data_IF_646505313034
#
_entry.id   IF_646505313034
#
_cell.length_a   1.000
_cell.length_b   1.000
_cell.length_c   1.000
_cell.angle_alpha   90.00
_cell.angle_beta   90.00
_cell.angle_gamma   90.00
#
_symmetry.space_group_name_H-M   'P 1'
#
loop_
_entity.id
_entity.type
_entity.pdbx_description
1 polymer ?
2 polymer ?
3 non-polymer ?
4 water ?
#
# COMPACT_ATOMS: atom_id res chain seq x y z
N UNK A 23 -9.16 19.44 27.88
CA UNK A 23 -8.27 18.26 27.72
C UNK A 23 -8.82 17.46 26.51
N UNK A 24 -8.18 17.60 25.34
CA UNK A 24 -8.65 17.00 24.09
C UNK A 24 -8.89 15.50 24.31
N UNK A 25 -10.00 14.96 23.80
CA UNK A 25 -10.32 13.55 23.87
C UNK A 25 -9.94 12.95 22.53
N UNK A 26 -9.19 11.82 22.52
CA UNK A 26 -8.89 11.12 21.28
C UNK A 26 -9.34 9.67 21.35
N UNK A 27 -9.89 9.12 20.26
CA UNK A 27 -10.33 7.74 20.15
C UNK A 27 -9.86 7.12 18.82
N UNK A 28 -9.10 6.03 18.91
CA UNK A 28 -8.53 5.36 17.76
C UNK A 28 -9.41 4.18 17.39
N UNK A 29 -9.44 3.79 16.11
CA UNK A 29 -10.09 2.57 15.65
C UNK A 29 -9.34 2.10 14.41
N UNK A 30 -9.65 0.86 13.98
CA UNK A 30 -9.23 0.33 12.69
C UNK A 30 -8.09 -0.67 12.83
N UNK A 31 -7.58 -0.85 14.05
CA UNK A 31 -6.57 -1.85 14.32
C UNK A 31 -7.13 -3.26 14.04
N UNK A 32 -6.22 -4.20 13.86
CA UNK A 32 -6.63 -5.57 13.58
C UNK A 32 -5.43 -6.49 13.49
N UNK A 33 -5.73 -7.77 13.22
CA UNK A 33 -4.73 -8.77 12.87
C UNK A 33 -4.68 -8.89 11.35
N UNK A 34 -3.46 -8.88 10.79
CA UNK A 34 -3.29 -9.03 9.36
C UNK A 34 -1.99 -9.76 9.09
N UNK A 35 -1.89 -10.37 7.90
CA UNK A 35 -0.66 -11.00 7.44
C UNK A 35 0.28 -9.95 6.84
N UNK A 36 1.60 -10.16 7.06
CA UNK A 36 2.69 -9.40 6.48
C UNK A 36 2.48 -9.22 4.98
N UNK A 37 2.70 -7.99 4.50
CA UNK A 37 2.31 -7.57 3.16
C UNK A 37 0.93 -6.93 3.08
N UNK A 38 0.09 -7.14 4.10
CA UNK A 38 -1.25 -6.63 4.08
C UNK A 38 -1.22 -5.19 4.57
N UNK A 39 -2.43 -4.68 4.72
CA UNK A 39 -2.68 -3.27 5.00
C UNK A 39 -3.69 -3.12 6.17
N UNK A 40 -3.62 -1.99 6.89
CA UNK A 40 -4.71 -1.48 7.71
C UNK A 40 -4.83 0.05 7.57
N UNK A 41 -5.99 0.60 7.98
CA UNK A 41 -6.19 2.04 8.03
C UNK A 41 -6.75 2.36 9.41
N UNK A 42 -5.97 3.11 10.21
CA UNK A 42 -6.35 3.60 11.53
C UNK A 42 -7.04 4.93 11.42
N UNK A 43 -8.06 5.16 12.28
CA UNK A 43 -8.70 6.46 12.42
C UNK A 43 -8.51 6.96 13.86
N UNK A 44 -8.38 8.29 14.01
CA UNK A 44 -8.21 8.99 15.27
C UNK A 44 -9.21 10.16 15.28
N UNK A 45 -10.32 9.98 15.99
CA UNK A 45 -11.28 11.03 16.25
C UNK A 45 -10.84 11.86 17.45
N UNK A 46 -10.82 13.17 17.32
CA UNK A 46 -10.36 14.12 18.32
C UNK A 46 -11.43 15.19 18.63
N UNK A 47 -11.60 15.53 19.90
CA UNK A 47 -12.56 16.59 20.26
C UNK A 47 -12.16 17.93 19.65
N UNK A 48 -10.85 18.13 19.43
CA UNK A 48 -10.32 19.26 18.71
C UNK A 48 -8.91 18.91 18.15
N UNK A 49 -8.51 19.51 17.04
CA UNK A 49 -7.11 19.45 16.63
C UNK A 49 -6.28 20.53 17.29
N UNK A 50 -5.07 20.18 17.77
CA UNK A 50 -4.02 21.15 18.02
C UNK A 50 -3.38 21.63 16.69
N UNK A 51 -2.17 22.23 16.81
CA UNK A 51 -1.31 22.59 15.68
C UNK A 51 -0.81 21.38 14.90
N UNK A 52 -0.68 20.22 15.56
CA UNK A 52 -0.19 19.02 14.92
C UNK A 52 -0.90 17.81 15.53
N UNK A 53 -1.08 16.77 14.70
CA UNK A 53 -1.66 15.49 15.10
C UNK A 53 -0.60 14.44 14.80
N UNK A 54 -0.27 13.55 15.76
CA UNK A 54 0.75 12.55 15.56
C UNK A 54 0.23 11.12 15.76
N UNK A 55 0.89 10.16 15.10
CA UNK A 55 0.66 8.75 15.39
C UNK A 55 1.92 8.18 16.02
N UNK A 56 1.72 7.53 17.19
CA UNK A 56 2.76 6.84 17.91
C UNK A 56 2.43 5.35 17.97
N UNK A 57 3.41 4.52 18.33
CA UNK A 57 3.19 3.11 18.57
C UNK A 57 4.16 2.63 19.63
N UNK A 58 3.73 1.61 20.33
CA UNK A 58 4.47 1.08 21.46
C UNK A 58 4.35 -0.44 21.41
N UNK A 59 5.47 -1.12 21.18
CA UNK A 59 5.54 -2.57 21.23
C UNK A 59 5.79 -3.01 22.67
N UNK A 60 5.59 -4.31 23.03
CA UNK A 60 5.83 -4.76 24.41
C UNK A 60 7.30 -4.65 24.83
N UNK A 61 7.56 -4.00 25.98
CA UNK A 61 8.91 -3.79 26.48
C UNK A 61 9.68 -2.61 25.85
N UNK A 62 9.21 -2.02 24.73
CA UNK A 62 9.88 -0.89 24.09
C UNK A 62 9.25 0.44 24.54
N UNK A 63 9.91 1.57 24.26
CA UNK A 63 9.31 2.88 24.46
C UNK A 63 8.33 3.15 23.32
N UNK A 64 7.45 4.13 23.51
CA UNK A 64 6.71 4.65 22.38
C UNK A 64 7.67 5.29 21.37
N UNK A 65 7.31 5.16 20.11
CA UNK A 65 8.04 5.70 18.98
C UNK A 65 7.03 6.49 18.18
N UNK A 66 7.37 7.69 17.73
CA UNK A 66 6.53 8.41 16.79
C UNK A 66 6.68 7.85 15.37
N UNK A 67 5.58 7.76 14.64
CA UNK A 67 5.53 7.14 13.31
C UNK A 67 5.27 8.17 12.21
N UNK A 68 4.26 9.03 12.44
CA UNK A 68 3.91 10.01 11.44
C UNK A 68 3.33 11.23 12.13
N UNK A 69 3.36 12.38 11.48
CA UNK A 69 2.74 13.56 12.03
C UNK A 69 2.29 14.44 10.89
N UNK A 70 1.23 15.22 11.16
CA UNK A 70 0.72 16.18 10.23
C UNK A 70 0.50 17.50 10.95
N UNK A 71 0.92 18.63 10.31
CA UNK A 71 0.54 19.96 10.78
C UNK A 71 -0.84 20.32 10.26
N UNK A 72 -1.75 20.68 11.15
CA UNK A 72 -3.15 20.81 10.76
C UNK A 72 -3.41 22.06 9.93
N UNK A 73 -2.55 23.11 10.02
CA UNK A 73 -2.65 24.21 9.07
C UNK A 73 -1.75 23.99 7.85
N UNK A 74 -2.37 23.59 6.73
CA UNK A 74 -1.62 23.32 5.51
C UNK A 74 -1.40 21.82 5.22
N UNK A 75 -1.33 20.95 6.23
CA UNK A 75 -1.24 19.50 6.00
C UNK A 75 0.15 18.96 5.65
N UNK A 76 1.25 19.64 6.07
CA UNK A 76 2.59 19.10 5.89
C UNK A 76 2.75 17.83 6.71
N UNK A 77 3.47 16.80 6.17
CA UNK A 77 3.52 15.49 6.78
C UNK A 77 4.97 15.11 7.04
N UNK A 78 5.19 14.36 8.11
CA UNK A 78 6.51 13.95 8.60
C UNK A 78 6.39 12.46 8.93
N UNK A 79 7.44 11.70 8.72
CA UNK A 79 7.41 10.26 8.93
C UNK A 79 8.77 9.81 9.47
N UNK A 80 8.77 8.76 10.29
CA UNK A 80 9.98 8.07 10.69
C UNK A 80 10.44 7.20 9.52
N UNK A 81 11.79 7.07 9.35
CA UNK A 81 12.42 6.53 8.15
C UNK A 81 11.90 5.12 7.83
N UNK A 82 11.61 4.31 8.86
CA UNK A 82 11.22 2.90 8.70
C UNK A 82 9.83 2.73 8.07
N UNK A 83 9.00 3.79 8.04
CA UNK A 83 7.68 3.70 7.46
C UNK A 83 7.56 4.50 6.18
N UNK A 84 8.59 5.25 5.77
CA UNK A 84 8.49 6.01 4.53
C UNK A 84 8.18 5.12 3.34
N UNK A 85 7.17 5.51 2.55
CA UNK A 85 6.68 4.75 1.40
C UNK A 85 5.66 3.65 1.73
N UNK A 86 5.48 3.35 3.01
CA UNK A 86 4.52 2.36 3.47
C UNK A 86 3.36 3.05 4.15
N UNK A 87 3.63 3.98 5.07
CA UNK A 87 2.53 4.58 5.83
C UNK A 87 2.20 5.97 5.28
N UNK A 88 0.92 6.35 5.33
CA UNK A 88 0.49 7.70 4.92
C UNK A 88 -0.44 8.29 6.00
N UNK A 89 -0.14 9.52 6.44
CA UNK A 89 -0.97 10.24 7.39
C UNK A 89 -1.76 11.31 6.65
N UNK A 90 -3.04 11.45 7.01
CA UNK A 90 -3.94 12.41 6.38
C UNK A 90 -4.95 12.90 7.43
N UNK A 91 -5.60 14.04 7.13
CA UNK A 91 -6.60 14.60 8.04
C UNK A 91 -7.91 14.93 7.33
N UNK A 92 -9.03 14.75 8.05
CA UNK A 92 -10.30 15.31 7.60
C UNK A 92 -10.85 16.22 8.69
N UNK A 93 -10.66 17.53 8.48
CA UNK A 93 -10.98 18.52 9.50
C UNK A 93 -12.49 18.62 9.75
N UNK A 94 -13.29 18.40 8.70
CA UNK A 94 -14.75 18.28 8.80
C UNK A 94 -15.15 17.26 9.86
N UNK A 95 -14.52 16.09 9.85
CA UNK A 95 -14.87 14.98 10.72
C UNK A 95 -13.98 14.91 11.96
N UNK A 96 -13.15 15.92 12.20
CA UNK A 96 -12.16 15.97 13.27
C UNK A 96 -11.43 14.63 13.40
N UNK A 97 -10.99 14.06 12.26
CA UNK A 97 -10.41 12.71 12.24
C UNK A 97 -9.09 12.79 11.52
N UNK A 98 -8.09 12.05 12.03
CA UNK A 98 -6.83 11.84 11.34
C UNK A 98 -6.67 10.34 11.08
N UNK A 99 -5.97 9.99 9.98
CA UNK A 99 -5.92 8.64 9.47
C UNK A 99 -4.47 8.26 9.24
N UNK A 100 -4.18 6.98 9.49
CA UNK A 100 -2.92 6.35 9.12
C UNK A 100 -3.21 5.13 8.23
N UNK A 101 -2.94 5.29 6.94
CA UNK A 101 -2.93 4.20 5.97
C UNK A 101 -1.62 3.44 6.13
N UNK A 102 -1.70 2.14 6.42
CA UNK A 102 -0.53 1.36 6.73
C UNK A 102 -0.46 0.23 5.71
N UNK A 103 0.44 0.36 4.72
CA UNK A 103 0.64 -0.62 3.66
C UNK A 103 1.90 -1.44 3.89
N UNK A 104 1.95 -2.60 3.18
CA UNK A 104 3.14 -3.44 3.14
C UNK A 104 3.63 -3.77 4.54
N UNK A 105 2.69 -4.19 5.39
CA UNK A 105 2.99 -4.36 6.82
C UNK A 105 3.99 -5.50 7.04
N UNK A 106 4.78 -5.34 8.12
CA UNK A 106 5.83 -6.27 8.50
C UNK A 106 5.66 -6.63 9.97
N UNK A 107 6.14 -7.81 10.45
CA UNK A 107 6.11 -8.15 11.88
C UNK A 107 6.52 -7.07 12.87
N UNK A 108 7.55 -6.31 12.52
CA UNK A 108 8.04 -5.22 13.38
C UNK A 108 7.04 -4.05 13.51
N UNK A 109 5.91 -4.06 12.78
CA UNK A 109 4.87 -3.03 12.90
C UNK A 109 3.85 -3.39 13.96
N UNK A 110 3.95 -4.58 14.54
CA UNK A 110 3.10 -5.01 15.64
C UNK A 110 3.31 -4.07 16.83
N UNK A 111 2.20 -3.50 17.34
CA UNK A 111 2.22 -2.55 18.45
C UNK A 111 0.81 -2.07 18.73
N UNK A 112 0.65 -1.48 19.90
CA UNK A 112 -0.48 -0.63 20.19
C UNK A 112 -0.20 0.75 19.58
N UNK A 113 -1.12 1.23 18.73
CA UNK A 113 -0.98 2.49 18.01
C UNK A 113 -1.83 3.53 18.72
N UNK A 114 -1.28 4.70 19.02
CA UNK A 114 -2.05 5.73 19.72
C UNK A 114 -1.84 7.06 19.04
N UNK A 115 -2.90 7.91 18.96
CA UNK A 115 -2.76 9.22 18.41
C UNK A 115 -2.62 10.23 19.53
N UNK A 116 -2.05 11.41 19.17
CA UNK A 116 -1.81 12.51 20.10
C UNK A 116 -1.90 13.89 19.45
N UNK A 117 -2.08 14.89 20.29
CA UNK A 117 -2.03 16.29 19.89
C UNK A 117 -1.65 17.13 21.10
N UNK A 118 -1.89 18.44 21.07
CA UNK A 118 -1.48 19.33 22.15
C UNK A 118 -2.37 20.54 22.08
N UNK A 119 -2.30 21.34 23.14
CA UNK A 119 -3.09 22.57 23.25
C UNK A 119 -2.58 23.70 22.36
N UNK A 120 -3.24 24.87 22.44
CA UNK A 120 -3.16 25.95 21.45
C UNK A 120 -1.80 26.68 21.43
N UNK A 121 -1.18 26.77 22.62
CA UNK A 121 0.13 27.34 22.79
C UNK A 121 1.20 26.26 22.93
N UNK A 122 1.04 25.12 22.23
CA UNK A 122 2.03 24.09 22.12
C UNK A 122 2.50 24.05 20.67
N UNK A 123 3.83 24.00 20.52
CA UNK A 123 4.50 24.00 19.22
C UNK A 123 5.61 22.98 19.16
N UNK A 124 5.83 22.48 17.95
CA UNK A 124 6.98 21.66 17.67
C UNK A 124 7.70 22.10 16.38
N UNK A 125 9.03 22.12 16.37
CA UNK A 125 9.81 22.29 15.15
C UNK A 125 9.87 20.94 14.41
N UNK A 126 10.18 20.98 13.12
CA UNK A 126 10.21 19.83 12.23
C UNK A 126 10.99 18.66 12.83
N UNK A 127 12.14 18.92 13.48
CA UNK A 127 13.00 17.85 13.99
C UNK A 127 12.44 17.18 15.24
N UNK A 128 11.40 17.76 15.90
CA UNK A 128 10.86 17.20 17.12
C UNK A 128 9.40 16.77 16.97
N UNK A 129 8.79 16.87 15.77
CA UNK A 129 7.36 16.69 15.67
C UNK A 129 6.96 15.21 15.91
N UNK A 130 7.93 14.29 15.90
CA UNK A 130 7.69 12.87 16.16
C UNK A 130 8.23 12.44 17.54
N UNK A 131 8.58 13.39 18.42
CA UNK A 131 8.97 13.05 19.77
C UNK A 131 7.77 13.21 20.70
N UNK A 132 7.61 12.25 21.62
CA UNK A 132 6.43 12.18 22.47
C UNK A 132 6.26 13.39 23.39
N UNK A 133 7.38 14.01 23.80
CA UNK A 133 7.35 15.14 24.74
C UNK A 133 6.85 16.44 24.11
N UNK A 134 6.53 16.48 22.79
CA UNK A 134 5.89 17.68 22.24
C UNK A 134 4.38 17.50 22.20
N UNK A 135 3.84 16.38 22.70
CA UNK A 135 2.41 16.10 22.73
C UNK A 135 1.92 16.13 24.18
N UNK A 136 0.66 16.51 24.36
CA UNK A 136 0.05 16.78 25.65
C UNK A 136 -1.15 15.85 25.87
N UNK A 137 -1.86 15.50 24.78
CA UNK A 137 -3.09 14.73 24.87
C UNK A 137 -2.88 13.44 24.12
N UNK A 138 -3.26 12.30 24.74
CA UNK A 138 -3.12 10.96 24.13
C UNK A 138 -4.43 10.19 24.12
N UNK A 139 -4.65 9.35 23.08
CA UNK A 139 -5.83 8.50 23.03
C UNK A 139 -5.58 7.21 23.78
N UNK A 140 -6.38 6.17 23.48
CA UNK A 140 -6.38 4.93 24.26
C UNK A 140 -5.42 3.90 23.63
N UNK A 141 -5.49 3.76 22.30
CA UNK A 141 -4.67 2.83 21.56
C UNK A 141 -5.59 1.91 20.76
N UNK A 142 -5.15 1.50 19.57
CA UNK A 142 -5.83 0.46 18.79
C UNK A 142 -4.74 -0.53 18.42
N UNK A 143 -5.03 -1.82 18.58
CA UNK A 143 -3.99 -2.85 18.52
C UNK A 143 -3.80 -3.22 17.05
N UNK A 144 -2.54 -3.27 16.60
CA UNK A 144 -2.17 -3.79 15.31
C UNK A 144 -1.24 -5.00 15.50
N UNK A 145 -1.58 -6.13 14.86
CA UNK A 145 -0.75 -7.34 14.93
C UNK A 145 -0.50 -7.88 13.54
N UNK A 146 0.78 -7.98 13.16
CA UNK A 146 1.17 -8.40 11.84
C UNK A 146 1.80 -9.79 11.97
N UNK A 147 1.13 -10.80 11.39
CA UNK A 147 1.57 -12.19 11.44
C UNK A 147 2.39 -12.48 10.19
N UNK A 148 3.23 -13.52 10.28
CA UNK A 148 3.99 -13.94 9.11
C UNK A 148 3.10 -14.83 8.27
N UNK A 149 2.70 -15.98 8.83
CA UNK A 149 1.91 -16.98 8.12
C UNK A 149 0.42 -16.80 8.43
N UNK B 23 -13.59 -28.47 -15.83
CA UNK B 23 -14.44 -27.37 -15.30
C UNK B 23 -13.99 -27.01 -13.89
N UNK B 24 -13.13 -25.98 -13.76
CA UNK B 24 -12.71 -25.52 -12.44
C UNK B 24 -13.67 -24.42 -12.00
N UNK B 25 -13.96 -24.41 -10.69
CA UNK B 25 -14.84 -23.43 -10.06
C UNK B 25 -13.93 -22.37 -9.46
N UNK B 26 -14.26 -21.08 -9.64
CA UNK B 26 -13.58 -20.00 -8.95
C UNK B 26 -14.57 -19.14 -8.19
N UNK B 27 -14.09 -18.51 -7.10
CA UNK B 27 -14.87 -17.49 -6.40
C UNK B 27 -13.96 -16.43 -5.78
N UNK B 28 -14.43 -15.17 -5.82
CA UNK B 28 -13.72 -14.00 -5.39
C UNK B 28 -14.37 -13.44 -4.14
N UNK B 29 -13.60 -12.79 -3.27
CA UNK B 29 -14.12 -12.03 -2.15
C UNK B 29 -13.20 -10.84 -1.87
N UNK B 30 -13.67 -9.85 -1.09
CA UNK B 30 -12.88 -8.80 -0.51
C UNK B 30 -13.11 -7.44 -1.18
N UNK B 31 -13.98 -7.40 -2.19
CA UNK B 31 -14.34 -6.15 -2.83
C UNK B 31 -15.05 -5.22 -1.82
N UNK B 32 -15.14 -3.95 -2.19
CA UNK B 32 -15.75 -2.98 -1.31
C UNK B 32 -15.72 -1.59 -1.92
N UNK B 33 -16.30 -0.64 -1.19
CA UNK B 33 -16.18 0.78 -1.46
C UNK B 33 -15.09 1.37 -0.59
N UNK B 34 -14.18 2.16 -1.19
CA UNK B 34 -13.10 2.77 -0.43
C UNK B 34 -12.80 4.13 -1.04
N UNK B 35 -12.21 5.02 -0.23
CA UNK B 35 -11.69 6.29 -0.67
C UNK B 35 -10.30 6.11 -1.31
N UNK B 36 -10.03 6.91 -2.37
CA UNK B 36 -8.75 7.00 -3.05
C UNK B 36 -7.64 7.18 -2.04
N UNK B 37 -6.54 6.44 -2.25
CA UNK B 37 -5.49 6.30 -1.27
C UNK B 37 -5.64 5.03 -0.42
N UNK B 38 -6.85 4.48 -0.34
CA UNK B 38 -7.10 3.36 0.53
C UNK B 38 -6.66 2.09 -0.19
N UNK B 39 -6.99 0.99 0.47
CA UNK B 39 -6.50 -0.34 0.16
C UNK B 39 -7.66 -1.34 0.20
N UNK B 40 -7.55 -2.43 -0.60
CA UNK B 40 -8.34 -3.64 -0.47
C UNK B 40 -7.45 -4.87 -0.73
N UNK B 41 -7.88 -6.03 -0.23
CA UNK B 41 -7.28 -7.31 -0.48
C UNK B 41 -8.38 -8.23 -1.02
N UNK B 42 -8.27 -8.62 -2.31
CA UNK B 42 -9.15 -9.62 -2.92
C UNK B 42 -8.58 -11.01 -2.73
N UNK B 43 -9.48 -11.99 -2.55
CA UNK B 43 -9.13 -13.41 -2.54
C UNK B 43 -9.84 -14.13 -3.68
N UNK B 44 -9.16 -15.16 -4.24
CA UNK B 44 -9.72 -16.02 -5.29
C UNK B 44 -9.43 -17.49 -4.92
N UNK B 45 -10.48 -18.24 -4.58
CA UNK B 45 -10.38 -19.65 -4.32
C UNK B 45 -10.78 -20.45 -5.57
N UNK B 46 -10.00 -21.49 -5.90
CA UNK B 46 -10.18 -22.27 -7.13
C UNK B 46 -10.25 -23.78 -6.81
N UNK B 47 -11.14 -24.52 -7.50
CA UNK B 47 -11.17 -25.98 -7.35
C UNK B 47 -9.83 -26.63 -7.73
N UNK B 48 -9.11 -26.00 -8.67
CA UNK B 48 -7.73 -26.36 -8.99
C UNK B 48 -7.05 -25.19 -9.71
N UNK B 49 -5.76 -24.96 -9.43
CA UNK B 49 -4.93 -24.05 -10.19
C UNK B 49 -4.48 -24.69 -11.51
N UNK B 50 -4.52 -23.93 -12.61
CA UNK B 50 -3.76 -24.27 -13.81
C UNK B 50 -2.27 -23.94 -13.63
N UNK B 51 -1.60 -23.68 -14.77
CA UNK B 51 -0.21 -23.23 -14.79
C UNK B 51 -0.12 -21.78 -14.34
N UNK B 52 -1.19 -21.00 -14.50
CA UNK B 52 -1.18 -19.59 -14.12
C UNK B 52 -2.56 -19.22 -13.58
N UNK B 53 -2.59 -18.22 -12.70
CA UNK B 53 -3.82 -17.63 -12.19
C UNK B 53 -3.73 -16.14 -12.54
N UNK B 54 -4.85 -15.52 -12.95
CA UNK B 54 -4.83 -14.12 -13.33
C UNK B 54 -5.95 -13.33 -12.65
N UNK B 55 -5.71 -12.03 -12.43
CA UNK B 55 -6.76 -11.13 -12.01
C UNK B 55 -7.08 -10.18 -13.15
N UNK B 56 -8.37 -10.14 -13.55
CA UNK B 56 -8.89 -9.21 -14.54
C UNK B 56 -9.89 -8.25 -13.89
N UNK B 57 -10.20 -7.18 -14.59
CA UNK B 57 -11.20 -6.22 -14.15
C UNK B 57 -11.88 -5.66 -15.38
N UNK B 58 -13.12 -5.23 -15.18
CA UNK B 58 -13.97 -4.78 -16.24
C UNK B 58 -14.75 -3.60 -15.69
N UNK B 59 -14.56 -2.42 -16.25
CA UNK B 59 -15.38 -1.26 -15.91
C UNK B 59 -16.66 -1.26 -16.75
N UNK B 60 -17.70 -0.47 -16.40
CA UNK B 60 -18.92 -0.38 -17.24
C UNK B 60 -18.66 0.20 -18.62
N UNK B 61 -19.16 -0.48 -19.67
CA UNK B 61 -18.93 -0.09 -21.06
C UNK B 61 -17.56 -0.49 -21.65
N UNK B 62 -16.55 -0.86 -20.82
CA UNK B 62 -15.18 -1.09 -21.27
C UNK B 62 -14.94 -2.59 -21.42
N UNK B 63 -13.83 -2.95 -22.07
CA UNK B 63 -13.41 -4.35 -22.12
C UNK B 63 -12.81 -4.74 -20.77
N UNK B 64 -12.85 -6.03 -20.51
CA UNK B 64 -11.96 -6.70 -19.58
C UNK B 64 -10.49 -6.37 -19.86
N UNK B 65 -9.75 -6.07 -18.79
CA UNK B 65 -8.33 -5.76 -18.84
C UNK B 65 -7.67 -6.70 -17.85
N UNK B 66 -6.54 -7.32 -18.21
CA UNK B 66 -5.75 -8.07 -17.24
C UNK B 66 -4.94 -7.14 -16.34
N UNK B 67 -4.89 -7.46 -15.03
CA UNK B 67 -4.21 -6.62 -14.05
C UNK B 67 -2.90 -7.24 -13.57
N UNK B 68 -2.96 -8.50 -13.17
CA UNK B 68 -1.81 -9.16 -12.58
C UNK B 68 -1.94 -10.65 -12.87
N UNK B 69 -0.82 -11.34 -12.87
CA UNK B 69 -0.87 -12.78 -13.07
C UNK B 69 0.31 -13.38 -12.33
N UNK B 70 0.14 -14.66 -11.96
CA UNK B 70 1.13 -15.42 -11.28
C UNK B 70 1.21 -16.80 -11.94
N UNK B 71 2.44 -17.31 -12.17
CA UNK B 71 2.65 -18.69 -12.54
C UNK B 71 2.76 -19.55 -11.30
N UNK B 72 1.99 -20.63 -11.26
CA UNK B 72 1.80 -21.38 -10.03
C UNK B 72 2.98 -22.28 -9.72
N UNK B 73 3.80 -22.66 -10.73
CA UNK B 73 5.11 -23.27 -10.49
C UNK B 73 6.20 -22.21 -10.37
N UNK B 74 6.60 -21.90 -9.13
CA UNK B 74 7.65 -20.95 -8.88
C UNK B 74 7.18 -19.55 -8.43
N UNK B 75 5.95 -19.13 -8.77
CA UNK B 75 5.40 -17.86 -8.30
C UNK B 75 5.93 -16.58 -8.97
N UNK B 76 6.37 -16.65 -10.25
CA UNK B 76 6.65 -15.45 -11.04
C UNK B 76 5.40 -14.62 -11.20
N UNK B 77 5.55 -13.28 -11.17
CA UNK B 77 4.41 -12.36 -11.16
C UNK B 77 4.61 -11.39 -12.29
N UNK B 78 3.50 -10.92 -12.86
CA UNK B 78 3.40 -10.09 -14.05
C UNK B 78 2.31 -9.07 -13.76
N UNK B 79 2.49 -7.83 -14.19
CA UNK B 79 1.53 -6.79 -13.88
C UNK B 79 1.43 -5.83 -15.05
N UNK B 80 0.23 -5.27 -15.27
CA UNK B 80 0.00 -4.17 -16.18
C UNK B 80 0.63 -2.91 -15.55
N UNK B 81 1.14 -2.02 -16.41
CA UNK B 81 1.99 -0.90 -16.03
C UNK B 81 1.28 0.01 -15.03
N UNK B 82 -0.03 0.23 -15.19
CA UNK B 82 -0.81 1.16 -14.38
C UNK B 82 -0.96 0.71 -12.92
N UNK B 83 -0.68 -0.57 -12.58
CA UNK B 83 -0.79 -1.04 -11.21
C UNK B 83 0.57 -1.38 -10.62
N UNK B 84 1.67 -1.29 -11.38
CA UNK B 84 2.96 -1.67 -10.83
C UNK B 84 3.28 -0.79 -9.63
N UNK B 85 3.71 -1.41 -8.53
CA UNK B 85 4.08 -0.71 -7.29
C UNK B 85 2.89 -0.43 -6.37
N UNK B 86 1.67 -0.66 -6.86
CA UNK B 86 0.46 -0.50 -6.06
C UNK B 86 -0.13 -1.87 -5.78
N UNK B 87 -0.18 -2.76 -6.79
CA UNK B 87 -0.90 -4.03 -6.62
C UNK B 87 0.11 -5.16 -6.42
N UNK B 88 -0.23 -6.15 -5.59
CA UNK B 88 0.64 -7.32 -5.47
C UNK B 88 -0.17 -8.59 -5.52
N UNK B 89 0.23 -9.50 -6.42
CA UNK B 89 -0.39 -10.81 -6.52
C UNK B 89 0.49 -11.84 -5.81
N UNK B 90 -0.17 -12.77 -5.12
CA UNK B 90 0.45 -13.83 -4.36
C UNK B 90 -0.46 -15.06 -4.33
N UNK B 91 0.10 -16.23 -4.05
CA UNK B 91 -0.65 -17.49 -3.98
C UNK B 91 -0.42 -18.23 -2.67
N UNK B 92 -1.45 -18.92 -2.18
CA UNK B 92 -1.28 -19.93 -1.15
C UNK B 92 -1.83 -21.27 -1.65
N UNK B 93 -0.90 -22.13 -2.06
CA UNK B 93 -1.26 -23.35 -2.74
C UNK B 93 -1.92 -24.35 -1.79
N UNK B 94 -1.54 -24.31 -0.50
CA UNK B 94 -2.22 -25.03 0.56
C UNK B 94 -3.73 -24.81 0.52
N UNK B 95 -4.15 -23.53 0.39
CA UNK B 95 -5.54 -23.14 0.46
C UNK B 95 -6.21 -23.00 -0.91
N UNK B 96 -5.51 -23.36 -1.98
CA UNK B 96 -5.91 -23.12 -3.36
C UNK B 96 -6.48 -21.71 -3.55
N UNK B 97 -5.77 -20.70 -3.00
CA UNK B 97 -6.25 -19.32 -3.00
C UNK B 97 -5.17 -18.45 -3.60
N UNK B 98 -5.56 -17.47 -4.41
CA UNK B 98 -4.67 -16.41 -4.87
C UNK B 98 -5.22 -15.05 -4.40
N UNK B 99 -4.32 -14.10 -4.11
CA UNK B 99 -4.64 -12.82 -3.48
C UNK B 99 -4.12 -11.68 -4.33
N UNK B 100 -4.91 -10.59 -4.40
CA UNK B 100 -4.51 -9.31 -4.94
C UNK B 100 -4.62 -8.24 -3.86
N UNK B 101 -3.47 -7.80 -3.36
CA UNK B 101 -3.34 -6.68 -2.46
C UNK B 101 -3.38 -5.41 -3.31
N UNK B 102 -4.38 -4.56 -3.09
CA UNK B 102 -4.53 -3.37 -3.92
C UNK B 102 -4.35 -2.12 -3.04
N UNK B 103 -3.22 -1.43 -3.21
CA UNK B 103 -2.87 -0.23 -2.43
C UNK B 103 -2.96 1.02 -3.27
N UNK B 104 -2.99 2.20 -2.57
CA UNK B 104 -2.98 3.52 -3.19
C UNK B 104 -4.03 3.57 -4.28
N UNK B 105 -5.25 3.19 -3.92
CA UNK B 105 -6.31 3.04 -4.92
C UNK B 105 -6.69 4.40 -5.47
N UNK B 106 -7.12 4.39 -6.74
CA UNK B 106 -7.47 5.60 -7.48
C UNK B 106 -8.84 5.38 -8.12
N UNK B 107 -9.63 6.43 -8.44
CA UNK B 107 -10.88 6.26 -9.21
C UNK B 107 -10.86 5.33 -10.42
N UNK B 108 -9.75 5.35 -11.17
CA UNK B 108 -9.56 4.50 -12.34
C UNK B 108 -9.58 3.00 -12.03
N UNK B 109 -9.45 2.61 -10.75
CA UNK B 109 -9.44 1.23 -10.31
C UNK B 109 -10.84 0.66 -10.11
N UNK B 110 -11.87 1.52 -10.14
CA UNK B 110 -13.26 1.09 -10.04
C UNK B 110 -13.63 0.14 -11.18
N UNK B 111 -14.15 -1.05 -10.83
CA UNK B 111 -14.45 -2.13 -11.75
C UNK B 111 -14.94 -3.35 -10.99
N UNK B 112 -15.60 -4.26 -11.71
CA UNK B 112 -15.75 -5.65 -11.27
C UNK B 112 -14.43 -6.39 -11.50
N UNK B 113 -13.88 -6.97 -10.41
CA UNK B 113 -12.63 -7.75 -10.47
C UNK B 113 -12.98 -9.24 -10.52
N UNK B 114 -12.40 -9.98 -11.47
CA UNK B 114 -12.68 -11.42 -11.56
C UNK B 114 -11.35 -12.16 -11.66
N UNK B 115 -11.25 -13.38 -11.09
CA UNK B 115 -10.09 -14.19 -11.30
C UNK B 115 -10.36 -15.23 -12.39
N UNK B 116 -9.25 -15.77 -12.96
CA UNK B 116 -9.30 -16.77 -14.01
C UNK B 116 -8.11 -17.74 -13.95
N UNK B 117 -8.31 -18.90 -14.58
CA UNK B 117 -7.21 -19.83 -14.80
C UNK B 117 -7.52 -20.67 -16.06
N UNK B 118 -6.85 -21.81 -16.26
CA UNK B 118 -7.07 -22.66 -17.43
C UNK B 118 -6.71 -24.06 -17.02
N UNK B 119 -7.08 -25.02 -17.89
CA UNK B 119 -6.76 -26.42 -17.67
C UNK B 119 -5.29 -26.76 -17.89
N UNK B 120 -4.97 -28.06 -17.72
CA UNK B 120 -3.60 -28.56 -17.59
C UNK B 120 -2.74 -28.41 -18.84
N UNK B 121 -3.38 -28.51 -20.01
CA UNK B 121 -2.71 -28.34 -21.29
C UNK B 121 -2.98 -26.96 -21.88
N UNK B 122 -3.08 -25.92 -21.04
CA UNK B 122 -3.20 -24.53 -21.45
C UNK B 122 -1.96 -23.81 -21.01
N UNK B 123 -1.36 -23.00 -21.88
CA UNK B 123 -0.13 -22.27 -21.63
C UNK B 123 -0.19 -20.84 -22.12
N UNK B 124 0.57 -19.99 -21.45
CA UNK B 124 0.78 -18.64 -21.92
C UNK B 124 2.25 -18.23 -21.85
N UNK B 125 2.76 -17.52 -22.87
CA UNK B 125 4.08 -16.92 -22.82
C UNK B 125 3.97 -15.59 -22.04
N UNK B 126 5.11 -15.08 -21.55
CA UNK B 126 5.18 -13.88 -20.74
C UNK B 126 4.37 -12.71 -21.32
N UNK B 127 4.46 -12.47 -22.63
CA UNK B 127 3.80 -11.35 -23.28
C UNK B 127 2.28 -11.49 -23.35
N UNK B 128 1.73 -12.69 -23.14
CA UNK B 128 0.29 -12.89 -23.28
C UNK B 128 -0.41 -13.23 -21.96
N UNK B 129 0.33 -13.32 -20.83
CA UNK B 129 -0.26 -13.87 -19.62
C UNK B 129 -1.34 -12.95 -18.99
N UNK B 130 -1.45 -11.71 -19.47
CA UNK B 130 -2.50 -10.77 -19.07
C UNK B 130 -3.58 -10.63 -20.14
N UNK B 131 -3.64 -11.48 -21.18
CA UNK B 131 -4.68 -11.41 -22.17
C UNK B 131 -5.72 -12.46 -21.83
N UNK B 132 -6.99 -12.08 -21.93
CA UNK B 132 -8.12 -12.87 -21.48
C UNK B 132 -8.25 -14.17 -22.28
N UNK B 133 -7.86 -14.19 -23.57
CA UNK B 133 -7.97 -15.37 -24.44
C UNK B 133 -6.99 -16.49 -24.08
N UNK B 134 -6.07 -16.31 -23.11
CA UNK B 134 -5.26 -17.44 -22.61
C UNK B 134 -5.90 -18.06 -21.38
N UNK B 135 -7.07 -17.58 -20.95
CA UNK B 135 -7.80 -18.15 -19.81
C UNK B 135 -9.04 -18.89 -20.27
N UNK B 136 -9.38 -19.94 -19.54
CA UNK B 136 -10.47 -20.86 -19.89
C UNK B 136 -11.60 -20.74 -18.88
N UNK B 137 -11.26 -20.52 -17.59
CA UNK B 137 -12.20 -20.61 -16.50
C UNK B 137 -12.22 -19.27 -15.77
N UNK B 138 -13.42 -18.76 -15.43
CA UNK B 138 -13.63 -17.43 -14.87
C UNK B 138 -14.52 -17.53 -13.63
N UNK B 139 -14.23 -16.70 -12.61
CA UNK B 139 -15.06 -16.60 -11.44
C UNK B 139 -16.23 -15.67 -11.71
N UNK B 140 -16.84 -15.18 -10.63
CA UNK B 140 -18.13 -14.51 -10.68
C UNK B 140 -17.95 -13.00 -10.73
N UNK B 141 -17.00 -12.48 -9.94
CA UNK B 141 -16.64 -11.07 -9.90
C UNK B 141 -16.84 -10.54 -8.46
N UNK B 142 -15.96 -9.63 -7.98
CA UNK B 142 -16.21 -8.92 -6.73
C UNK B 142 -16.02 -7.43 -7.04
N UNK B 143 -16.98 -6.60 -6.58
CA UNK B 143 -17.04 -5.21 -7.00
C UNK B 143 -16.05 -4.39 -6.19
N UNK B 144 -15.25 -3.56 -6.85
CA UNK B 144 -14.38 -2.58 -6.22
C UNK B 144 -14.82 -1.20 -6.71
N UNK B 145 -15.00 -0.27 -5.76
CA UNK B 145 -15.46 1.10 -6.05
C UNK B 145 -14.60 2.07 -5.29
N UNK B 146 -13.93 2.97 -5.99
CA UNK B 146 -12.95 3.89 -5.42
C UNK B 146 -13.54 5.29 -5.58
N UNK B 147 -13.91 5.90 -4.47
CA UNK B 147 -14.41 7.28 -4.45
C UNK B 147 -13.26 8.28 -4.25
N UNK B 148 -13.50 9.58 -4.47
CA UNK B 148 -12.41 10.55 -4.37
C UNK B 148 -12.68 11.58 -3.26
N UNK B 149 -13.17 11.11 -2.09
CA UNK B 149 -13.70 11.99 -1.06
C UNK B 149 -12.56 12.55 -0.19
N UNK C 1 5.32 40.26 4.08
CA UNK C 1 5.55 39.32 5.21
C UNK C 1 6.26 38.06 4.67
N UNK C 2 7.45 37.78 5.21
CA UNK C 2 8.31 36.68 4.77
C UNK C 2 7.78 35.37 5.38
N UNK C 3 7.84 34.27 4.62
CA UNK C 3 7.56 32.94 5.12
C UNK C 3 8.66 32.40 6.05
N UNK C 4 8.31 31.99 7.25
CA UNK C 4 9.27 31.62 8.28
C UNK C 4 8.50 30.89 9.38
N UNK C 5 8.41 29.56 9.26
CA UNK C 5 7.37 28.79 9.91
C UNK C 5 7.94 27.80 10.92
N UNK C 6 7.34 27.78 12.12
CA UNK C 6 7.56 26.76 13.13
C UNK C 6 9.05 26.68 13.47
N UNK C 7 9.63 27.82 13.85
CA UNK C 7 11.02 27.90 14.20
C UNK C 7 11.43 29.15 14.95
N UNK C 8 12.60 29.01 15.60
CA UNK C 8 13.22 30.06 16.34
C UNK C 8 13.93 31.04 15.41
N UNK C 9 14.10 32.29 15.88
CA UNK C 9 15.04 33.24 15.32
C UNK C 9 15.91 33.78 16.46
N UNK C 10 17.23 33.72 16.30
CA UNK C 10 18.19 34.36 17.19
C UNK C 10 18.68 35.62 16.47
N UNK C 11 18.35 36.82 17.00
CA UNK C 11 18.64 38.10 16.37
C UNK C 11 19.12 39.09 17.44
N UNK C 12 20.31 39.63 17.24
CA UNK C 12 20.84 40.70 18.08
C UNK C 12 20.71 40.36 19.56
N UNK C 13 21.07 39.10 19.92
CA UNK C 13 21.09 38.64 21.31
C UNK C 13 19.70 38.35 21.91
N UNK C 14 18.63 38.37 21.09
CA UNK C 14 17.27 38.12 21.55
C UNK C 14 16.77 36.87 20.82
N UNK C 15 15.66 36.33 21.31
CA UNK C 15 15.16 35.03 20.90
C UNK C 15 13.66 35.22 20.67
N UNK C 16 13.24 34.73 19.51
CA UNK C 16 11.90 34.83 19.00
C UNK C 16 11.48 33.47 18.52
N UNK C 17 10.18 33.21 18.50
CA UNK C 17 9.70 31.96 17.94
C UNK C 17 8.54 32.31 17.01
N UNK C 18 8.55 31.66 15.86
CA UNK C 18 7.55 31.87 14.83
C UNK C 18 6.65 30.66 14.69
N UNK C 19 5.35 30.91 14.73
CA UNK C 19 4.37 29.85 14.51
C UNK C 19 4.15 29.54 13.03
N UNK C 20 3.04 28.89 12.76
CA UNK C 20 2.78 28.29 11.45
C UNK C 20 2.40 29.37 10.44
N UNK C 21 1.88 30.49 10.94
CA UNK C 21 1.50 31.64 10.14
C UNK C 21 2.65 32.63 10.00
N UNK C 22 3.89 32.23 10.28
CA UNK C 22 5.02 33.11 10.09
C UNK C 22 4.97 34.38 10.96
N UNK C 23 4.28 34.36 12.10
CA UNK C 23 4.28 35.48 13.04
C UNK C 23 5.01 35.09 14.33
N UNK C 24 5.73 36.07 14.91
CA UNK C 24 6.34 35.92 16.21
C UNK C 24 5.28 35.66 17.28
N UNK C 25 5.45 34.64 18.12
CA UNK C 25 4.49 34.29 19.15
C UNK C 25 4.70 35.18 20.38
N UNK C 26 3.63 35.37 21.17
CA UNK C 26 3.70 36.14 22.39
C UNK C 26 3.09 35.31 23.51
N UNK C 27 3.41 35.76 24.72
CA UNK C 27 3.02 35.16 25.98
C UNK C 27 3.60 33.75 26.15
N UNK C 28 2.95 32.95 26.98
CA UNK C 28 3.40 31.63 27.36
C UNK C 28 3.29 30.66 26.19
N UNK C 29 4.37 29.90 25.96
CA UNK C 29 4.42 28.93 24.86
C UNK C 29 5.22 27.74 25.33
N UNK C 30 4.73 26.54 24.97
CA UNK C 30 5.50 25.33 25.09
C UNK C 30 6.00 24.97 23.69
N UNK C 31 7.34 24.96 23.51
CA UNK C 31 7.97 24.70 22.22
C UNK C 31 8.93 23.52 22.40
N UNK C 32 8.69 22.45 21.64
CA UNK C 32 9.46 21.22 21.80
C UNK C 32 9.56 20.74 23.26
N UNK C 33 8.51 20.92 24.05
CA UNK C 33 8.51 20.37 25.39
C UNK C 33 9.00 21.36 26.44
N UNK C 34 9.47 22.55 26.02
CA UNK C 34 10.06 23.51 26.93
C UNK C 34 9.18 24.75 26.97
N UNK C 35 9.22 25.41 28.12
CA UNK C 35 8.35 26.55 28.37
C UNK C 35 9.15 27.81 28.22
N UNK C 36 8.50 28.77 27.56
CA UNK C 36 9.00 30.10 27.26
C UNK C 36 7.89 31.11 27.53
N UNK C 37 8.30 32.37 27.77
CA UNK C 37 7.43 33.53 27.82
C UNK C 37 8.01 34.62 26.91
N UNK C 38 7.24 34.99 25.87
CA UNK C 38 7.60 35.98 24.87
C UNK C 38 6.87 37.28 25.26
N UNK C 39 7.64 38.36 25.37
CA UNK C 39 7.08 39.61 25.86
C UNK C 39 6.07 40.18 24.84
N UNK C 40 4.93 40.73 25.29
CA UNK C 40 3.83 41.07 24.42
C UNK C 40 4.08 42.21 23.43
N UNK C 41 5.02 43.13 23.73
CA UNK C 41 5.40 44.25 22.86
C UNK C 41 6.55 43.86 21.89
N UNK C 42 7.65 43.34 22.43
CA UNK C 42 8.86 43.07 21.63
C UNK C 42 8.84 41.68 20.98
N UNK C 43 8.06 40.75 21.52
CA UNK C 43 8.02 39.32 21.18
C UNK C 43 9.29 38.56 21.61
N UNK C 44 10.14 39.20 22.42
CA UNK C 44 11.43 38.64 22.83
C UNK C 44 11.18 37.69 23.97
N UNK C 45 11.88 36.57 23.96
CA UNK C 45 11.86 35.63 25.09
C UNK C 45 12.40 36.25 26.39
N UNK C 46 11.66 36.15 27.54
CA UNK C 46 12.20 36.25 28.88
C UNK C 46 13.37 35.27 28.99
N UNK C 47 14.54 35.83 29.32
CA UNK C 47 15.81 35.12 29.24
C UNK C 47 16.85 35.65 30.22
N UNK C 48 17.59 34.70 30.83
CA UNK C 48 18.84 35.02 31.50
C UNK C 48 18.63 35.66 32.88
N UNK C 49 17.51 35.37 33.55
CA UNK C 49 17.23 35.97 34.83
C UNK C 49 15.84 35.69 35.35
N UNK C 50 15.49 36.47 36.37
CA UNK C 50 14.20 36.40 37.05
C UNK C 50 13.25 37.46 36.44
N UNK C 51 11.99 37.09 36.24
CA UNK C 51 10.95 37.96 35.70
C UNK C 51 9.66 37.66 36.46
N UNK C 52 8.88 38.72 36.78
CA UNK C 52 7.56 38.59 37.36
C UNK C 52 6.54 38.60 36.22
N UNK C 53 5.72 37.56 36.10
CA UNK C 53 4.67 37.46 35.12
C UNK C 53 3.38 37.15 35.88
N UNK C 54 2.36 38.02 35.77
CA UNK C 54 1.09 37.86 36.48
C UNK C 54 1.30 37.55 37.97
N UNK C 55 2.21 38.28 38.64
CA UNK C 55 2.40 38.20 40.07
C UNK C 55 3.23 37.02 40.57
N UNK C 56 3.80 36.21 39.67
CA UNK C 56 4.63 35.07 40.02
C UNK C 56 6.02 35.33 39.43
N UNK C 57 7.07 35.06 40.20
CA UNK C 57 8.44 35.21 39.75
C UNK C 57 8.91 33.89 39.18
N UNK C 58 9.57 33.92 38.02
CA UNK C 58 10.17 32.73 37.44
C UNK C 58 11.59 33.05 37.06
N UNK C 59 12.36 31.98 36.90
CA UNK C 59 13.68 32.02 36.30
C UNK C 59 13.66 31.46 34.88
N UNK C 60 14.31 32.18 33.94
CA UNK C 60 14.50 31.71 32.58
C UNK C 60 15.98 31.60 32.34
N UNK C 61 16.40 30.47 31.77
CA UNK C 61 17.77 30.34 31.31
C UNK C 61 18.09 31.37 30.26
N UNK C 62 19.36 31.46 29.87
CA UNK C 62 19.82 32.29 28.75
C UNK C 62 19.17 31.87 27.41
N UNK C 63 18.83 30.59 27.25
CA UNK C 63 18.16 30.10 26.03
C UNK C 63 16.67 30.39 26.07
N UNK C 64 16.15 30.98 27.16
CA UNK C 64 14.77 31.36 27.30
C UNK C 64 13.89 30.38 28.05
N UNK C 65 14.44 29.23 28.47
CA UNK C 65 13.66 28.15 29.00
C UNK C 65 13.34 28.39 30.47
N UNK C 66 12.05 28.25 30.81
CA UNK C 66 11.58 28.43 32.15
C UNK C 66 12.13 27.24 32.95
N UNK C 67 12.76 27.54 34.10
CA UNK C 67 13.29 26.50 34.99
C UNK C 67 12.13 25.75 35.64
N UNK C 68 12.17 24.41 35.48
CA UNK C 68 11.09 23.41 35.48
C UNK C 68 9.67 23.87 35.08
N UNK C 69 8.98 24.57 35.98
CA UNK C 69 7.54 24.50 36.13
C UNK C 69 7.18 23.44 37.15
N UNK D 1 20.25 -30.46 -18.22
CA UNK D 1 19.04 -29.90 -18.86
C UNK D 1 19.04 -28.37 -18.70
N UNK D 2 18.89 -27.65 -19.81
CA UNK D 2 18.97 -26.20 -19.84
C UNK D 2 17.61 -25.61 -19.36
N UNK D 3 17.66 -24.51 -18.61
CA UNK D 3 16.48 -23.72 -18.27
C UNK D 3 15.90 -22.98 -19.49
N UNK D 4 14.64 -23.23 -19.82
CA UNK D 4 14.04 -22.68 -21.01
C UNK D 4 12.52 -22.83 -20.85
N UNK D 5 11.88 -21.74 -20.40
CA UNK D 5 10.58 -21.84 -19.75
C UNK D 5 9.54 -21.02 -20.51
N UNK D 6 8.41 -21.66 -20.82
CA UNK D 6 7.20 -21.02 -21.23
C UNK D 6 7.43 -20.28 -22.54
N UNK D 7 7.96 -21.02 -23.50
CA UNK D 7 8.30 -20.46 -24.80
C UNK D 7 8.52 -21.49 -25.90
N UNK D 8 8.43 -20.97 -27.10
CA UNK D 8 8.62 -21.71 -28.32
C UNK D 8 10.11 -21.79 -28.62
N UNK D 9 10.47 -22.84 -29.34
CA UNK D 9 11.76 -22.96 -29.99
C UNK D 9 11.51 -23.27 -31.45
N UNK D 10 12.13 -22.51 -32.34
CA UNK D 10 12.14 -22.79 -33.76
C UNK D 10 13.54 -23.29 -34.05
N UNK D 11 13.67 -24.56 -34.52
CA UNK D 11 14.94 -25.24 -34.75
C UNK D 11 14.80 -26.11 -36.00
N UNK D 12 15.67 -25.87 -36.98
CA UNK D 12 15.77 -26.72 -38.15
C UNK D 12 14.42 -26.94 -38.82
N UNK D 13 13.62 -25.86 -38.95
CA UNK D 13 12.32 -25.92 -39.63
C UNK D 13 11.18 -26.52 -38.79
N UNK D 14 11.45 -26.85 -37.51
CA UNK D 14 10.46 -27.47 -36.65
C UNK D 14 10.14 -26.51 -35.52
N UNK D 15 9.03 -26.78 -34.86
CA UNK D 15 8.44 -25.93 -33.87
C UNK D 15 8.19 -26.82 -32.66
N UNK D 16 8.69 -26.34 -31.52
CA UNK D 16 8.55 -27.00 -30.24
C UNK D 16 8.08 -25.98 -29.21
N UNK D 17 7.43 -26.45 -28.14
CA UNK D 17 7.02 -25.52 -27.11
C UNK D 17 7.48 -26.13 -25.77
N UNK D 18 8.00 -25.28 -24.92
CA UNK D 18 8.52 -25.68 -23.62
C UNK D 18 7.65 -25.14 -22.49
N UNK D 19 7.21 -26.04 -21.62
CA UNK D 19 6.43 -25.69 -20.42
C UNK D 19 7.34 -25.11 -19.32
N UNK D 20 6.77 -25.10 -18.11
CA UNK D 20 7.38 -24.37 -17.01
C UNK D 20 8.59 -25.14 -16.45
N UNK D 21 8.56 -26.47 -16.65
CA UNK D 21 9.60 -27.37 -16.25
C UNK D 21 10.69 -27.50 -17.31
N UNK D 22 10.76 -26.62 -18.30
CA UNK D 22 11.81 -26.64 -19.29
C UNK D 22 11.85 -27.95 -20.10
N UNK D 23 10.70 -28.63 -20.27
CA UNK D 23 10.58 -29.80 -21.14
C UNK D 23 9.67 -29.48 -22.32
N UNK D 24 10.02 -30.06 -23.48
CA UNK D 24 9.18 -29.95 -24.66
C UNK D 24 7.82 -30.61 -24.41
N UNK D 25 6.72 -29.91 -24.77
CA UNK D 25 5.38 -30.45 -24.57
C UNK D 25 5.00 -31.43 -25.69
N UNK D 26 4.06 -32.33 -25.43
CA UNK D 26 3.55 -33.30 -26.39
C UNK D 26 2.04 -33.28 -26.32
N UNK D 27 1.44 -33.86 -27.36
CA UNK D 27 0.00 -33.99 -27.47
C UNK D 27 -0.65 -32.64 -27.79
N UNK D 28 -1.95 -32.56 -27.58
CA UNK D 28 -2.73 -31.35 -27.74
C UNK D 28 -2.35 -30.29 -26.71
N UNK D 29 -2.13 -29.04 -27.15
CA UNK D 29 -1.76 -27.94 -26.28
C UNK D 29 -2.47 -26.68 -26.78
N UNK D 30 -2.98 -25.87 -25.84
CA UNK D 30 -3.44 -24.52 -26.18
C UNK D 30 -2.38 -23.57 -25.61
N UNK D 31 -1.74 -22.82 -26.49
CA UNK D 31 -0.71 -21.87 -26.15
C UNK D 31 -1.16 -20.51 -26.66
N UNK D 32 -1.24 -19.53 -25.78
CA UNK D 32 -1.71 -18.21 -26.18
C UNK D 32 -3.03 -18.19 -26.94
N UNK D 33 -3.94 -19.09 -26.57
CA UNK D 33 -5.28 -19.15 -27.14
C UNK D 33 -5.37 -19.90 -28.47
N UNK D 34 -4.24 -20.44 -28.97
CA UNK D 34 -4.19 -21.21 -30.21
C UNK D 34 -3.84 -22.66 -29.91
N UNK D 35 -4.39 -23.53 -30.76
CA UNK D 35 -4.31 -24.97 -30.54
C UNK D 35 -3.23 -25.53 -31.44
N UNK D 36 -2.42 -26.41 -30.84
CA UNK D 36 -1.32 -27.14 -31.47
C UNK D 36 -1.39 -28.60 -31.07
N UNK D 37 -0.79 -29.48 -31.90
CA UNK D 37 -0.54 -30.88 -31.60
C UNK D 37 0.95 -31.19 -31.83
N UNK D 38 1.64 -31.57 -30.73
CA UNK D 38 3.06 -31.89 -30.71
C UNK D 38 3.17 -33.43 -30.79
N UNK D 39 3.96 -33.91 -31.76
CA UNK D 39 4.08 -35.34 -31.97
C UNK D 39 4.74 -36.01 -30.74
N UNK D 40 4.28 -37.20 -30.32
CA UNK D 40 4.70 -37.75 -29.04
C UNK D 40 6.18 -38.21 -29.00
N UNK D 41 6.79 -38.54 -30.16
CA UNK D 41 8.16 -39.01 -30.26
C UNK D 41 9.14 -37.84 -30.46
N UNK D 42 8.88 -37.00 -31.45
CA UNK D 42 9.81 -35.92 -31.81
C UNK D 42 9.52 -34.65 -30.98
N UNK D 43 8.30 -34.47 -30.44
CA UNK D 43 7.84 -33.24 -29.80
C UNK D 43 7.58 -32.09 -30.79
N UNK D 44 7.61 -32.39 -32.10
CA UNK D 44 7.51 -31.38 -33.14
C UNK D 44 6.04 -31.09 -33.35
N UNK D 45 5.73 -29.84 -33.63
CA UNK D 45 4.36 -29.45 -33.97
C UNK D 45 3.92 -29.99 -35.34
N UNK D 46 2.72 -30.62 -35.43
CA UNK D 46 1.95 -30.78 -36.65
C UNK D 46 1.76 -29.42 -37.31
N UNK D 47 2.25 -29.36 -38.58
CA UNK D 47 2.45 -28.12 -39.28
C UNK D 47 2.38 -28.31 -40.80
N UNK D 48 1.67 -27.33 -41.42
CA UNK D 48 1.81 -27.10 -42.84
C UNK D 48 1.02 -28.10 -43.70
N UNK D 49 -0.03 -28.71 -43.15
CA UNK D 49 -0.87 -29.65 -43.89
C UNK D 49 -1.94 -30.31 -43.04
N UNK D 50 -2.44 -31.42 -43.56
CA UNK D 50 -3.45 -32.27 -42.94
C UNK D 50 -2.80 -33.42 -42.17
N UNK D 51 -3.32 -33.72 -40.97
CA UNK D 51 -2.84 -34.78 -40.10
C UNK D 51 -4.07 -35.47 -39.51
N UNK D 52 -3.98 -36.80 -39.39
CA UNK D 52 -4.98 -37.62 -38.72
C UNK D 52 -4.50 -37.84 -37.29
N UNK D 53 -5.31 -37.44 -36.30
CA UNK D 53 -5.01 -37.60 -34.88
C UNK D 53 -6.21 -38.30 -34.24
N UNK D 54 -6.01 -39.51 -33.70
CA UNK D 54 -7.10 -40.32 -33.14
C UNK D 54 -8.31 -40.38 -34.07
N UNK D 55 -8.09 -40.58 -35.40
CA UNK D 55 -9.17 -40.83 -36.34
C UNK D 55 -9.85 -39.56 -36.88
N UNK D 56 -9.37 -38.36 -36.51
CA UNK D 56 -9.93 -37.12 -37.00
C UNK D 56 -8.84 -36.39 -37.78
N UNK D 57 -9.18 -35.84 -38.94
CA UNK D 57 -8.24 -35.12 -39.78
C UNK D 57 -8.37 -33.65 -39.45
N UNK D 58 -7.23 -32.97 -39.28
CA UNK D 58 -7.20 -31.54 -39.04
C UNK D 58 -6.20 -30.92 -40.00
N UNK D 59 -6.35 -29.61 -40.18
CA UNK D 59 -5.39 -28.77 -40.84
C UNK D 59 -4.59 -27.94 -39.84
N UNK D 60 -3.25 -27.89 -40.00
CA UNK D 60 -2.39 -27.03 -39.22
C UNK D 60 -1.68 -26.11 -40.18
N UNK D 61 -1.69 -24.83 -39.80
CA UNK D 61 -0.89 -23.85 -40.52
C UNK D 61 0.57 -24.21 -40.44
N UNK D 62 1.37 -23.50 -41.24
CA UNK D 62 2.83 -23.59 -41.18
C UNK D 62 3.37 -23.16 -39.80
N UNK D 63 2.64 -22.30 -39.08
CA UNK D 63 3.07 -21.90 -37.73
C UNK D 63 2.68 -22.93 -36.68
N UNK D 64 1.99 -24.03 -37.09
CA UNK D 64 1.56 -25.09 -36.18
C UNK D 64 0.13 -24.97 -35.65
N UNK D 65 -0.57 -23.87 -35.95
CA UNK D 65 -1.88 -23.60 -35.37
C UNK D 65 -2.97 -24.39 -36.08
N UNK D 66 -3.85 -25.01 -35.28
CA UNK D 66 -4.92 -25.80 -35.80
C UNK D 66 -5.92 -24.80 -36.35
N UNK D 67 -6.37 -25.02 -37.62
CA UNK D 67 -7.39 -24.17 -38.20
C UNK D 67 -8.73 -24.40 -37.47
N UNK D 68 -9.33 -23.32 -37.00
CA UNK D 68 -10.64 -23.36 -36.39
C UNK D 68 -11.49 -22.15 -36.76
N UNK D 69 -11.05 -21.34 -37.76
CA UNK D 69 -11.48 -19.96 -37.94
C UNK D 69 -10.77 -18.98 -37.01
#
# INVERSE_FOLDING_TARGET
MKYLLPTAAAGLLLLAAQPAMAEVQLVESGGGSVQAGGSLRLSCAASAFGNYMGWFRQAPGKEREGVAAIRTGGGSTYYTDSVKGRFTISQDKAKNTVYLQMNSLKPEDTAMYVCATAGDRWHATDAFILRDFVYEYWGQGTQVTVSSAAAEQKLISEEDLNGAAHHHHHHGS
MKYLLPTAAAGLLLLAAQPAMAEVQLVESGGGSVQAGGSLRLSCAASAFGNYMGWFRQAPGKEREGVAAIRTGGGSTYYTDSVKGRFTISQDKAKNTVYLQMNSLKPEDTAMYVCATAGDRWHATDAFILRDFVYEYWGQGTQVTVSSAAAEQKLISEEDLNGAAHHHHHHGS
AIRYQNRFLHLLGKIYYFGNNSKAVTGWQTINGKVYYFMPDTAMAAAGGLFEIDGVIYFFGVDGVKAMG
AIRYQNRFLHLLGKIYYFGNNSKAVTGWQTINGKVYYFMPDTAMAAAGGLFEIDGVIYFFGVDGVKAMG
#
